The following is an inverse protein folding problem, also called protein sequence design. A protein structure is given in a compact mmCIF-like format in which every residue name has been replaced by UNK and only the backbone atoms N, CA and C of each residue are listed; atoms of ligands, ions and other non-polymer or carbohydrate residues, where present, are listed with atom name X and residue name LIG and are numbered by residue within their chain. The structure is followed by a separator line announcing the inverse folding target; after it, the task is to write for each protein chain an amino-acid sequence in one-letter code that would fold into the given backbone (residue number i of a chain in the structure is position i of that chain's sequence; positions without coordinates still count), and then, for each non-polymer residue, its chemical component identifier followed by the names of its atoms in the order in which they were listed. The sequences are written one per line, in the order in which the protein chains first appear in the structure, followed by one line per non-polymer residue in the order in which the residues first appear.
data_IF_608671076797
#
_entry.id   IF_608671076797
#
_cell.length_a   1.000
_cell.length_b   1.000
_cell.length_c   1.000
_cell.angle_alpha   90.00
_cell.angle_beta   90.00
_cell.angle_gamma   90.00
#
_symmetry.space_group_name_H-M   'P 1'
#
loop_
_entity.id
_entity.type
_entity.pdbx_description
1 polymer ?
#
# COMPACT_ATOMS: atom_id res chain seq x y z
N UNK A 1 -20.90 -21.11 -28.12
CA UNK A 1 -19.67 -21.50 -27.32
C UNK A 1 -19.55 -20.14 -26.28
N UNK A 2 -19.80 -20.09 -25.35
CA UNK A 2 -19.64 -19.04 -24.14
C UNK A 2 -18.36 -19.56 -23.68
N UNK A 3 -17.18 -18.79 -23.84
CA UNK A 3 -15.70 -18.55 -23.23
C UNK A 3 -16.17 -18.35 -21.84
N UNK A 4 -15.41 -19.87 -20.77
CA UNK A 4 -15.69 -19.66 -19.09
C UNK A 4 -14.64 -18.03 -19.21
N UNK A 5 -15.31 -17.27 -18.03
CA UNK A 5 -14.08 -16.28 -18.00
C UNK A 5 -12.45 -17.39 -16.83
N UNK A 6 -11.19 -16.75 -17.36
CA UNK A 6 -10.08 -18.17 -16.74
C UNK A 6 -10.45 -17.18 -15.18
N UNK A 7 -9.29 -18.06 -14.72
CA UNK A 7 -9.65 -17.71 -13.01
C UNK A 7 -8.66 -16.00 -12.84
N UNK A 8 -9.28 -15.38 -12.29
CA UNK A 8 -8.96 -13.85 -12.14
C UNK A 8 -7.91 -13.89 -11.31
N UNK A 9 -6.81 -13.82 -11.69
CA UNK A 9 -5.31 -13.76 -11.28
C UNK A 9 -5.09 -12.27 -10.74
N UNK A 10 -4.81 -12.03 -9.16
CA UNK A 10 -4.38 -10.80 -8.83
C UNK A 10 -2.98 -10.20 -9.25
N UNK A 11 -2.68 -9.26 -9.43
CA UNK A 11 -1.55 -8.47 -9.57
C UNK A 11 -1.07 -8.34 -8.44
N UNK A 12 0.49 -8.48 -8.85
CA UNK A 12 1.44 -8.39 -7.51
C UNK A 12 0.92 -7.37 -7.03
N UNK A 13 1.23 -6.09 -7.73
CA UNK A 13 1.00 -4.66 -6.63
C UNK A 13 -0.70 -4.87 -6.08
N UNK A 14 -1.19 -5.45 -6.31
CA UNK A 14 -2.35 -5.55 -5.80
C UNK A 14 -2.58 -6.19 -4.36
N UNK A 15 -1.73 -7.78 -4.80
CA UNK A 15 -1.34 -8.57 -3.45
C UNK A 15 -0.72 -8.66 -2.27
N UNK A 16 0.74 -7.94 -3.16
CA UNK A 16 1.86 -7.25 -2.29
C UNK A 16 1.57 -6.21 -2.24
N UNK A 17 2.39 -5.72 -1.08
CA UNK A 17 3.15 -3.88 -1.00
C UNK A 17 4.09 -3.90 -1.79
N UNK A 18 4.10 -3.02 -2.86
CA UNK A 18 5.48 -2.43 -3.92
C UNK A 18 5.03 -0.96 -3.29
N UNK A 19 5.93 -0.48 -2.57
CA UNK A 19 6.03 0.52 -2.12
C UNK A 19 6.66 1.88 -3.79
N UNK A 20 7.50 1.27 -4.02
CA UNK A 20 7.83 1.97 -5.34
C UNK A 20 7.00 2.58 -6.51
N UNK A 21 5.91 2.15 -6.32
CA UNK A 21 4.72 2.15 -7.59
C UNK A 21 4.19 3.46 -6.79
N UNK A 22 4.50 3.86 -5.52
CA UNK A 22 3.69 5.05 -5.39
C UNK A 22 4.76 6.03 -4.76
N UNK A 23 5.96 6.10 -5.21
CA UNK A 23 6.88 7.09 -4.87
C UNK A 23 6.61 8.30 -5.39
N UNK A 24 5.83 8.66 -5.85
CA UNK A 24 5.04 10.04 -6.41
C UNK A 24 4.84 10.75 -4.82
N UNK A 25 4.09 9.78 -4.14
CA UNK A 25 3.01 9.85 -3.19
C UNK A 25 3.74 10.35 -1.94
N UNK A 26 5.15 10.20 -1.61
CA UNK A 26 5.76 9.93 -0.57
C UNK A 26 6.55 11.26 -1.30
N UNK A 27 6.85 11.40 -2.66
CA UNK A 27 7.40 12.33 -2.79
C UNK A 27 6.50 13.91 -2.73
N UNK A 28 5.72 13.59 -3.27
CA UNK A 28 4.19 15.34 -2.88
C UNK A 28 4.24 15.33 -1.38
N UNK A 29 4.60 14.27 -0.83
CA UNK A 29 4.16 14.62 0.73
C UNK A 29 5.16 15.53 1.38
N UNK A 30 6.91 14.94 1.39
CA UNK A 30 8.11 14.94 1.64
C UNK A 30 8.18 17.37 1.07
N UNK A 31 7.84 17.14 0.03
CA UNK A 31 7.81 18.46 -0.55
C UNK A 31 7.25 19.16 0.77
N UNK A 32 6.07 19.08 0.84
CA UNK A 32 5.53 20.11 2.06
C UNK A 32 5.77 20.00 3.45
N UNK A 33 6.03 18.55 3.65
CA UNK A 33 6.83 18.39 4.98
C UNK A 33 7.98 17.33 5.56
N UNK A 34 9.45 18.07 4.83
CA UNK A 34 10.22 17.39 4.30
C UNK A 34 10.38 16.36 5.39
N UNK A 35 10.45 16.23 6.99
CA UNK A 35 10.46 15.57 8.59
C UNK A 35 9.30 14.67 8.57
N UNK A 36 8.52 14.51 7.65
CA UNK A 36 7.45 13.79 7.97
C UNK A 36 7.66 12.32 7.05
N UNK A 37 8.33 11.37 7.83
CA UNK A 37 8.83 10.38 7.06
C UNK A 37 7.64 9.43 7.38
N UNK A 38 7.02 9.50 8.65
CA UNK A 38 5.84 8.68 9.07
C UNK A 38 4.99 8.99 8.58
N UNK A 39 4.33 10.57 8.06
CA UNK A 39 3.01 10.76 7.01
C UNK A 39 3.03 10.09 5.78
N UNK A 40 4.43 9.90 5.34
CA UNK A 40 5.05 10.02 4.04
C UNK A 40 4.70 8.36 3.46
N UNK A 41 5.14 7.64 4.99
CA UNK A 41 4.72 6.08 4.47
C UNK A 41 3.25 5.82 4.90
N UNK A 42 2.29 6.65 5.65
CA UNK A 42 0.91 6.78 5.59
C UNK A 42 0.36 6.99 4.66
N UNK A 43 0.86 7.98 3.49
CA UNK A 43 0.33 8.40 2.76
C UNK A 43 0.67 7.47 1.48
N UNK A 44 1.34 6.81 1.16
CA UNK A 44 1.88 5.14 0.44
C UNK A 44 0.69 4.56 0.84
N UNK A 45 0.96 3.62 1.42
CA UNK A 45 0.28 3.32 2.74
C UNK A 45 -1.42 3.27 2.07
N UNK A 46 -2.10 4.22 2.41
CA UNK A 46 -3.32 5.00 2.14
C UNK A 46 -3.58 4.71 0.27
N UNK A 47 -2.61 4.72 -0.27
CA UNK A 47 -2.76 4.64 -1.78
C UNK A 47 -2.96 3.47 -2.08
N UNK A 48 -1.69 2.47 -1.45
CA UNK A 48 -1.72 0.91 -1.87
C UNK A 48 -3.49 0.53 -1.82
N UNK A 49 -3.75 1.02 -0.39
CA UNK A 49 -5.27 0.48 0.29
C UNK A 49 -6.44 0.72 -0.74
N UNK A 50 -6.10 2.04 -1.55
CA UNK A 50 -7.26 2.47 -2.06
C UNK A 50 -7.37 2.09 -3.45
N UNK A 51 -5.83 1.66 -4.01
CA UNK A 51 -5.92 0.46 -5.27
C UNK A 51 -6.13 -0.69 -5.17
N UNK A 52 -6.33 -1.17 -4.10
CA UNK A 52 -6.45 -2.82 -3.51
C UNK A 52 -7.78 -2.86 -3.38
N UNK A 53 -8.62 -1.80 -2.44
CA UNK A 53 -10.22 -1.80 -2.64
C UNK A 53 -10.65 -1.72 -4.12
N UNK A 54 -10.25 -1.05 -4.76
CA UNK A 54 -10.80 -0.53 -6.22
C UNK A 54 -10.58 -1.88 -6.92
N UNK A 55 -9.72 -2.40 -7.10
CA UNK A 55 -9.62 -3.87 -7.89
C UNK A 55 -10.19 -4.76 -7.35
N UNK A 56 -10.65 -5.03 -5.87
CA UNK A 56 -11.81 -6.11 -5.15
C UNK A 56 -12.74 -5.69 -5.82
N UNK A 57 -13.59 -4.58 -6.20
CA UNK A 57 -14.64 -3.75 -5.99
C UNK A 57 -14.56 -3.89 -7.94
N UNK A 58 -14.15 -3.94 -8.11
CA UNK A 58 -13.82 -4.28 -9.94
C UNK A 58 -13.76 -6.02 -10.14
N UNK A 59 -13.41 -6.37 -9.40
CA UNK A 59 -13.32 -8.27 -9.84
C UNK A 59 -14.41 -8.86 -8.48
N UNK A 60 -15.46 -8.21 -8.13
CA UNK A 60 -16.22 -8.53 -7.09
C UNK A 60 -16.04 -9.86 -6.39
N UNK A 61 -14.29 -9.26 -5.56
CA UNK A 61 -13.89 -10.42 -4.73
C UNK A 61 -14.54 -9.99 -3.23
N UNK A 62 -15.40 -10.84 -2.37
CA UNK A 62 -15.70 -10.78 -1.00
C UNK A 62 -14.64 -10.86 -0.59
N UNK A 63 -14.43 -9.07 0.33
CA UNK A 63 -13.72 -9.09 1.45
C UNK A 63 -14.00 -10.40 2.68
N UNK A 64 -13.49 -11.36 2.83
CA UNK A 64 -14.21 -11.82 4.08
C UNK A 64 -13.98 -11.21 5.39
N UNK A 65 -15.51 -10.91 6.24
CA UNK A 65 -15.41 -10.20 7.38
C UNK A 65 -14.82 -10.80 8.67
N UNK A 66 -13.19 -11.10 8.84
CA UNK A 66 -12.88 -11.48 10.14
C UNK A 66 -11.37 -10.75 10.79
N UNK A 67 -11.37 -9.37 10.20
CA UNK A 67 -10.64 -8.47 10.30
C UNK A 67 -8.81 -8.88 10.11
N UNK A 68 -8.65 -10.33 9.37
CA UNK A 68 -7.43 -10.56 8.59
C UNK A 68 -8.23 -10.52 7.03
N UNK A 69 -7.35 -9.81 6.27
CA UNK A 69 -7.60 -10.07 5.13
C UNK A 69 -6.51 -11.41 4.76
N UNK A 70 -7.30 -12.64 3.83
CA UNK A 70 -6.85 -13.89 3.29
C UNK A 70 -5.52 -13.72 2.60
N UNK A 71 -5.13 -12.47 2.41
CA UNK A 71 -4.18 -12.15 2.10
C UNK A 71 -2.76 -11.83 2.66
N UNK A 72 -3.19 -11.58 4.23
CA UNK A 72 -2.21 -10.62 4.80
C UNK A 72 -2.31 -9.24 4.76
N UNK A 73 -2.48 -8.56 5.89
CA UNK A 73 -2.79 -7.42 5.79
C UNK A 73 -0.76 -6.51 5.82
N UNK A 74 -0.55 -6.19 4.71
CA UNK A 74 0.54 -5.62 4.68
C UNK A 74 0.85 -4.23 5.73
N UNK A 75 2.06 -4.15 6.17
CA UNK A 75 2.91 -3.17 7.13
C UNK A 75 3.12 -1.95 6.45
N UNK A 76 2.90 -0.78 6.67
CA UNK A 76 3.26 0.77 6.57
C UNK A 76 4.77 0.63 5.81
N UNK A 77 4.81 1.52 4.61
CA UNK A 77 6.49 1.10 4.52
C UNK A 77 7.63 2.19 4.69
N UNK A 78 7.10 1.77 6.21
CA UNK A 78 8.31 2.98 7.21
C UNK A 78 9.72 2.96 7.03
N UNK A 79 10.40 1.72 6.63
CA UNK A 79 11.58 1.18 6.33
C UNK A 79 11.98 1.87 5.59
N UNK A 80 11.35 1.59 3.90
CA UNK A 80 11.25 1.92 2.54
C UNK A 80 11.50 3.19 2.74
N UNK A 81 10.85 3.95 3.50
CA UNK A 81 10.78 5.64 3.06
C UNK A 81 11.97 6.05 3.60
N UNK A 82 12.63 5.75 4.85
CA UNK A 82 13.32 6.08 5.54
C UNK A 82 14.88 5.97 4.43
N UNK A 83 14.81 4.71 3.88
CA UNK A 83 16.69 4.31 3.45
C UNK A 83 15.79 5.04 2.02
N UNK A 84 14.94 5.18 1.47
CA UNK A 84 15.03 5.88 0.11
C UNK A 84 14.86 7.16 -0.24
N UNK A 85 13.94 8.57 1.25
CA UNK A 85 14.33 9.38 1.02
C UNK A 85 15.25 10.10 2.22
N UNK A 86 15.49 9.72 3.46
CA UNK A 86 16.49 9.96 4.29
C UNK A 86 15.39 10.36 5.08
N UNK A 87 15.13 10.06 6.35
CA UNK A 87 14.84 10.64 7.84
C UNK A 87 15.27 10.20 9.39
N UNK A 88 15.87 11.35 10.13
CA UNK A 88 16.40 10.62 11.54
C UNK A 88 15.54 9.42 12.12
N UNK A 89 16.06 9.29 13.07
CA UNK A 89 15.72 7.76 14.08
C UNK A 89 13.74 8.68 14.24
N UNK A 90 12.84 7.57 14.38
CA UNK A 90 11.83 7.77 14.88
C UNK A 90 11.85 7.76 16.19
N UNK A 91 11.47 9.19 17.27
CA UNK A 91 11.40 9.32 18.47
C UNK A 91 10.62 8.35 19.22
N UNK A 92 10.26 7.55 19.13
CA UNK A 92 8.87 6.62 19.72
C UNK A 92 10.06 7.22 21.48
N UNK A 93 9.26 7.20 22.54
CA UNK A 93 9.35 7.12 23.39
C UNK A 93 9.39 5.33 23.72
N UNK A 94 10.46 4.50 24.65
CA UNK A 94 10.39 3.26 24.89
C UNK A 94 9.68 3.28 26.32
#
# INVERSE_FOLDING_TARGET
MKRRPGPVVMPLHVSEMQPERYRDVAVSHLEDEPDDTFGAAMAVWRAYLAERRDWFRDHQVRRYVDGRDTLGTPRPPFAWVRLTFGTPEPRWPS
#
